data_IF_717917723144
#
_entry.id   IF_717917723144
#
_cell.length_a   1.000
_cell.length_b   1.000
_cell.length_c   1.000
_cell.angle_alpha   90.00
_cell.angle_beta   90.00
_cell.angle_gamma   90.00
#
_symmetry.space_group_name_H-M   'P 1'
#
loop_
_entity.id
_entity.type
_entity.pdbx_description
1 polymer ?
#
# COMPACT_ATOMS: atom_id res chain seq x y z
N UNK A 1 8.21 21.55 -10.91
CA UNK A 1 8.31 20.31 -9.74
C UNK A 1 8.42 19.07 -9.65
N UNK A 2 9.42 18.64 -8.84
CA UNK A 2 9.50 17.12 -9.21
C UNK A 2 9.06 16.53 -7.09
N UNK A 3 8.68 15.52 -7.46
CA UNK A 3 8.02 14.74 -6.34
C UNK A 3 9.08 13.46 -5.72
N UNK A 4 9.81 13.40 -4.95
CA UNK A 4 11.26 12.67 -4.54
C UNK A 4 10.84 11.75 -2.92
N UNK A 5 10.65 10.50 -3.67
CA UNK A 5 10.49 9.48 -2.49
C UNK A 5 11.70 8.63 -2.33
N UNK A 6 11.91 8.58 -0.61
CA UNK A 6 13.08 7.88 0.08
C UNK A 6 12.58 6.70 0.89
N UNK A 7 13.00 5.45 0.60
CA UNK A 7 13.01 4.39 1.51
C UNK A 7 14.16 4.42 2.34
N UNK A 8 14.62 4.74 3.42
CA UNK A 8 15.63 4.96 4.50
C UNK A 8 15.80 3.94 4.60
N UNK A 9 17.24 3.22 4.62
CA UNK A 9 17.69 2.14 5.55
C UNK A 9 17.79 2.91 6.61
N UNK A 10 17.93 1.84 7.95
CA UNK A 10 18.52 2.53 9.51
C UNK A 10 19.92 2.20 9.18
N UNK A 11 20.73 1.76 8.05
CA UNK A 11 22.39 1.75 8.30
C UNK A 11 23.01 1.88 6.72
N UNK A 12 24.09 2.49 7.02
CA UNK A 12 24.61 3.11 5.53
C UNK A 12 25.07 1.38 5.02
N UNK A 13 24.94 0.51 5.29
CA UNK A 13 25.34 -1.09 4.88
C UNK A 13 24.07 -1.31 4.04
N UNK A 14 22.96 -1.28 4.26
CA UNK A 14 22.09 -1.32 3.84
C UNK A 14 21.73 -0.91 2.37
N UNK A 15 20.81 -1.12 1.33
CA UNK A 15 20.11 -0.21 0.33
C UNK A 15 19.14 0.62 0.95
N UNK A 16 18.76 1.74 0.13
CA UNK A 16 18.33 2.61 0.11
C UNK A 16 16.96 2.94 -0.91
N UNK A 17 15.97 3.41 -1.17
CA UNK A 17 15.33 3.18 -2.60
C UNK A 17 15.19 4.85 -2.48
N UNK A 18 15.55 5.22 -3.69
CA UNK A 18 15.33 6.30 -3.99
C UNK A 18 13.90 6.37 -5.39
N UNK A 19 12.96 7.00 -5.47
CA UNK A 19 12.27 7.31 -6.27
C UNK A 19 12.25 9.01 -6.77
N UNK A 20 11.41 9.05 -8.28
CA UNK A 20 10.94 10.65 -8.73
C UNK A 20 10.49 10.65 -9.54
N UNK A 21 8.95 11.34 -9.22
CA UNK A 21 7.76 11.44 -10.14
C UNK A 21 7.89 12.98 -10.61
N UNK A 22 7.78 13.24 -11.84
CA UNK A 22 7.48 14.29 -12.31
C UNK A 22 6.21 14.79 -12.29
N UNK A 23 6.06 16.35 -12.48
CA UNK A 23 4.76 17.24 -12.39
C UNK A 23 3.56 16.10 -13.31
N UNK A 24 3.92 15.96 -14.27
CA UNK A 24 3.10 15.37 -15.30
C UNK A 24 2.61 13.83 -15.01
N UNK A 25 3.32 13.49 -13.64
CA UNK A 25 2.87 11.85 -12.93
C UNK A 25 4.09 10.70 -14.22
N UNK A 26 4.86 11.34 -14.51
CA UNK A 26 6.06 10.58 -15.21
C UNK A 26 6.65 10.05 -14.15
N UNK A 27 6.58 8.77 -13.73
CA UNK A 27 8.02 8.01 -13.21
C UNK A 27 9.36 8.34 -13.77
N UNK A 28 10.43 8.98 -13.43
CA UNK A 28 11.41 9.21 -14.35
C UNK A 28 12.82 8.84 -13.76
N UNK A 29 13.00 8.37 -12.28
CA UNK A 29 13.84 8.05 -11.73
C UNK A 29 13.41 6.86 -10.73
N UNK A 30 13.65 5.57 -10.92
CA UNK A 30 13.27 4.46 -9.28
C UNK A 30 14.48 3.63 -9.50
N UNK A 31 15.07 3.92 -7.92
CA UNK A 31 16.75 2.50 -7.95
C UNK A 31 16.48 2.61 -6.56
N UNK A 32 17.20 1.24 -6.06
CA UNK A 32 17.63 0.75 -4.57
C UNK A 32 18.83 0.36 -5.08
N UNK A 33 19.56 1.28 -4.17
CA UNK A 33 21.29 0.43 -4.10
C UNK A 33 21.92 0.80 -2.59
N UNK A 34 22.86 0.78 -2.66
CA UNK A 34 23.43 1.46 -0.77
C UNK A 34 24.14 3.19 -1.79
N UNK A 35 23.47 4.01 -0.72
CA UNK A 35 23.88 5.31 -0.88
C UNK A 35 23.97 5.68 0.47
N UNK A 36 25.19 6.77 0.60
CA UNK A 36 25.46 7.58 1.25
C UNK A 36 24.38 8.99 1.49
N UNK A 37 24.32 9.40 2.80
CA UNK A 37 23.60 10.39 2.70
C UNK A 37 23.78 12.02 2.17
N UNK A 38 25.25 12.06 1.79
CA UNK A 38 25.58 13.00 0.51
C UNK A 38 25.55 12.55 -0.89
N UNK A 39 25.25 11.40 -1.55
CA UNK A 39 25.06 10.62 -2.92
C UNK A 39 23.00 11.20 -2.83
N UNK A 40 22.21 10.70 -1.78
CA UNK A 40 20.94 11.34 -1.42
C UNK A 40 20.88 12.78 -1.61
N UNK A 41 21.61 13.49 -1.46
CA UNK A 41 21.92 14.79 -1.06
C UNK A 41 21.62 15.55 -2.57
N UNK A 42 22.62 15.16 -3.10
CA UNK A 42 23.35 15.43 -4.60
C UNK A 42 22.06 14.75 -6.21
N UNK A 43 21.45 13.58 -5.70
CA UNK A 43 20.28 13.15 -6.38
C UNK A 43 19.07 14.33 -5.84
N UNK A 44 18.87 14.76 -4.55
CA UNK A 44 17.62 15.52 -4.68
C UNK A 44 18.28 16.87 -5.23
N UNK A 45 19.22 17.54 -4.89
CA UNK A 45 19.74 18.66 -5.36
C UNK A 45 19.68 18.78 -6.96
N UNK A 46 19.59 17.32 -7.84
CA UNK A 46 19.46 17.89 -8.77
C UNK A 46 18.18 17.66 -9.63
N UNK A 47 17.20 17.21 -9.24
CA UNK A 47 15.44 17.18 -9.55
C UNK A 47 15.17 18.44 -9.18
N UNK A 48 15.30 19.18 -7.49
CA UNK A 48 14.76 20.29 -7.18
C UNK A 48 14.96 21.40 -7.67
N UNK A 49 15.95 21.48 -8.77
CA UNK A 49 16.23 22.60 -9.14
C UNK A 49 14.62 23.75 -9.36
N UNK A 50 13.28 22.70 -10.14
CA UNK A 50 12.19 23.79 -10.23
C UNK A 50 11.41 23.13 -8.77
N UNK A 51 11.84 23.37 -7.94
CA UNK A 51 11.16 23.11 -6.70
C UNK A 51 10.87 21.42 -6.59
N UNK A 52 10.92 21.15 -5.32
CA UNK A 52 10.45 19.53 -4.75
C UNK A 52 9.64 19.28 -3.74
N UNK A 53 9.12 18.15 -3.19
CA UNK A 53 8.70 17.81 -2.06
C UNK A 53 9.29 16.60 -2.28
N UNK A 54 10.10 15.84 -0.76
CA UNK A 54 10.38 15.01 -0.72
C UNK A 54 9.79 13.84 0.80
N UNK A 55 9.68 12.90 0.21
CA UNK A 55 8.82 12.38 1.45
C UNK A 55 10.15 11.01 1.45
N UNK A 56 9.87 10.92 3.15
CA UNK A 56 10.99 10.00 3.30
C UNK A 56 10.79 8.87 3.86
N UNK A 57 10.73 7.61 4.35
CA UNK A 57 10.52 6.54 4.99
C UNK A 57 11.50 6.53 6.19
N UNK A 58 11.06 7.93 7.41
CA UNK A 58 12.38 8.08 8.43
C UNK A 58 11.95 8.65 9.46
N UNK A 59 12.18 8.63 10.59
CA UNK A 59 12.03 9.57 11.76
C UNK A 59 12.85 10.67 11.55
N UNK A 60 12.28 11.82 11.04
CA UNK A 60 13.36 13.03 10.65
C UNK A 60 13.50 14.11 12.09
N UNK A 61 12.71 13.84 12.81
CA UNK A 61 13.20 14.62 14.13
C UNK A 61 12.62 13.86 15.21
N UNK A 62 13.71 13.53 16.16
CA UNK A 62 13.94 12.31 17.13
C UNK A 62 14.20 13.17 18.54
N UNK A 63 13.73 14.09 18.90
CA UNK A 63 14.32 14.92 20.15
C UNK A 63 14.05 14.13 21.77
N UNK A 64 12.97 13.22 21.27
CA UNK A 64 13.06 12.18 22.86
C UNK A 64 14.39 11.19 23.30
N UNK A 65 14.69 11.86 24.37
CA UNK A 65 15.20 10.57 24.59
C UNK A 65 15.24 9.16 24.78
N UNK A 66 13.64 8.89 25.27
CA UNK A 66 13.27 7.71 25.43
C UNK A 66 11.73 7.72 25.38
N UNK A 67 11.04 6.35 24.94
CA UNK A 67 9.88 6.68 24.80
C UNK A 67 9.50 6.60 23.07
N UNK A 68 8.70 7.25 22.67
CA UNK A 68 8.03 7.28 21.67
C UNK A 68 8.00 8.98 21.27
N UNK A 69 8.54 9.58 20.14
CA UNK A 69 7.52 10.57 20.00
C UNK A 69 6.09 10.59 19.65
N UNK A 70 5.60 12.01 20.10
CA UNK A 70 4.32 12.45 20.38
C UNK A 70 3.68 12.25 19.59
N UNK A 71 4.11 12.02 17.61
CA UNK A 71 3.63 11.30 16.54
C UNK A 71 3.52 10.43 16.63
N UNK A 72 4.09 9.27 16.82
CA UNK A 72 4.34 7.80 17.06
C UNK A 72 2.89 7.44 17.71
N UNK A 73 3.05 8.18 18.72
CA UNK A 73 1.61 7.48 19.67
C UNK A 73 0.49 7.64 19.57
N UNK A 74 0.08 9.42 19.00
CA UNK A 74 -0.73 9.66 18.07
C UNK A 74 -1.09 9.03 16.87
N UNK A 75 -0.60 8.78 16.12
CA UNK A 75 -1.04 8.15 14.48
C UNK A 75 -1.38 6.36 15.48
N UNK A 76 -0.73 6.00 16.26
CA UNK A 76 -1.87 4.45 16.86
C UNK A 76 -2.62 4.84 17.44
N UNK A 77 -3.14 6.23 18.07
CA UNK A 77 -4.72 6.19 18.08
C UNK A 77 -5.79 6.79 16.92
N UNK A 78 -4.86 7.36 15.97
CA UNK A 78 -5.60 7.88 14.92
C UNK A 78 -6.36 6.63 14.34
N UNK A 79 -7.52 6.70 13.75
CA UNK A 79 -8.36 6.27 13.06
C UNK A 79 -8.31 6.39 11.64
N UNK A 80 -7.57 5.96 10.20
CA UNK A 80 -7.57 6.21 8.74
C UNK A 80 -8.61 5.18 8.28
N UNK A 81 -9.11 5.94 7.34
CA UNK A 81 -10.33 4.84 7.44
C UNK A 81 -11.12 3.76 7.60
N UNK A 82 -11.45 4.27 9.01
CA UNK A 82 -11.76 3.34 10.30
C UNK A 82 -10.95 2.01 10.82
N UNK A 83 -9.93 2.27 10.08
CA UNK A 83 -9.03 1.51 10.49
C UNK A 83 -7.64 1.76 11.51
N UNK A 84 -6.52 0.82 12.46
CA UNK A 84 -5.69 1.75 12.81
C UNK A 84 -4.38 1.06 12.20
N UNK A 85 -3.45 2.27 13.00
CA UNK A 85 -2.10 1.89 12.48
C UNK A 85 -1.35 1.52 12.97
N UNK A 86 0.04 0.60 13.23
CA UNK A 86 0.96 0.35 13.92
C UNK A 86 2.20 1.03 13.15
N UNK A 87 2.82 1.90 13.70
CA UNK A 87 4.27 2.12 13.46
C UNK A 87 5.29 2.02 14.49
N UNK A 88 6.36 1.94 14.33
CA UNK A 88 7.57 2.00 15.13
C UNK A 88 7.91 3.20 15.96
N UNK A 89 7.75 2.72 17.17
CA UNK A 89 8.07 3.84 17.94
C UNK A 89 9.59 4.17 18.26
N UNK A 90 10.24 5.30 18.01
CA UNK A 90 11.33 5.63 18.08
C UNK A 90 11.71 6.40 19.33
N UNK A 91 12.92 7.02 19.74
CA UNK A 91 13.82 7.54 20.77
C UNK A 91 15.04 7.45 20.22
N UNK A 92 16.09 8.70 20.82
CA UNK A 92 17.18 9.04 20.41
C UNK A 92 18.32 7.86 20.95
N UNK A 93 17.59 7.43 22.10
CA UNK A 93 18.63 6.57 22.87
C UNK A 93 18.69 5.26 21.72
N UNK A 94 17.69 4.81 21.20
CA UNK A 94 17.46 3.25 20.90
C UNK A 94 18.25 3.58 19.31
N UNK A 95 17.73 4.86 18.78
CA UNK A 95 18.41 4.73 17.12
C UNK A 95 20.23 4.79 17.44
N UNK A 96 20.66 5.83 18.43
CA UNK A 96 22.14 5.56 18.76
C UNK A 96 22.55 4.50 19.12
N UNK A 97 21.78 3.42 20.10
CA UNK A 97 22.14 2.20 20.34
C UNK A 97 22.61 1.50 19.18
N UNK A 98 21.19 1.03 18.46
CA UNK A 98 21.41 0.25 17.58
C UNK A 98 21.89 0.56 16.32
N UNK A 99 21.88 1.81 15.60
CA UNK A 99 22.16 2.21 14.05
C UNK A 99 23.45 3.30 14.61
N UNK A 100 23.83 3.61 15.72
CA UNK A 100 24.70 4.54 15.87
C UNK A 100 24.36 6.02 15.75
N UNK A 101 23.20 6.33 14.58
CA UNK A 101 22.83 7.76 13.64
C UNK A 101 21.36 7.43 14.05
N UNK A 102 20.76 8.52 13.66
CA UNK A 102 19.31 8.85 13.59
C UNK A 102 19.80 9.12 12.14
N UNK A 103 19.58 8.24 11.06
CA UNK A 103 19.76 8.81 9.43
C UNK A 103 18.74 9.68 8.67
N UNK A 104 17.50 9.93 9.46
CA UNK A 104 16.40 10.58 9.14
C UNK A 104 17.00 12.32 9.15
N UNK A 105 17.75 12.53 10.23
CA UNK A 105 18.63 13.88 10.55
C UNK A 105 19.59 13.52 9.53
N UNK A 106 20.11 12.94 9.72
CA UNK A 106 21.49 12.96 8.71
C UNK A 106 21.43 13.71 7.21
N UNK A 107 20.17 12.58 6.59
CA UNK A 107 20.44 12.86 5.35
C UNK A 107 19.06 14.47 5.35
N UNK A 108 18.45 14.54 5.87
CA UNK A 108 17.78 15.94 6.20
C UNK A 108 19.04 17.12 6.11
N UNK A 109 20.49 17.12 6.77
CA UNK A 109 21.28 17.19 6.88
C UNK A 109 21.92 17.48 5.14
N UNK A 110 22.12 17.03 4.76
CA UNK A 110 22.78 16.74 3.43
C UNK A 110 22.38 17.10 2.58
N UNK A 111 20.81 17.09 2.37
CA UNK A 111 19.97 17.70 1.50
C UNK A 111 19.87 19.02 1.61
N UNK A 112 19.84 19.60 3.26
CA UNK A 112 19.58 21.08 2.92
C UNK A 112 21.20 22.05 3.42
N UNK A 113 22.23 20.75 3.38
CA UNK A 113 24.00 21.73 2.91
C UNK A 113 23.85 21.79 1.52
N UNK A 114 23.50 21.26 0.71
CA UNK A 114 23.16 21.70 -1.08
C UNK A 114 21.84 22.56 -1.38
N UNK A 115 20.94 22.65 -0.57
CA UNK A 115 19.60 23.23 -0.68
C UNK A 115 18.98 23.97 0.34
N UNK A 116 19.11 25.01 1.00
CA UNK A 116 19.22 25.62 1.97
C UNK A 116 17.90 25.80 2.27
N UNK A 117 17.04 26.21 1.46
CA UNK A 117 15.69 26.35 1.31
C UNK A 117 14.39 25.54 2.05
N UNK A 118 15.04 23.94 1.60
CA UNK A 118 13.92 23.06 2.04
C UNK A 118 13.65 23.12 3.46
N UNK A 119 12.42 23.24 3.66
CA UNK A 119 11.90 23.22 4.76
C UNK A 119 11.61 21.59 5.37
N UNK A 120 11.47 21.64 6.78
CA UNK A 120 10.90 20.10 7.09
C UNK A 120 9.86 20.42 8.09
N UNK A 121 8.98 20.60 7.24
CA UNK A 121 7.66 20.51 7.71
C UNK A 121 6.32 19.32 7.17
N UNK A 122 5.68 19.13 7.64
CA UNK A 122 4.01 18.63 7.51
C UNK A 122 3.32 19.68 6.78
N UNK A 123 3.47 20.97 7.18
CA UNK A 123 2.71 21.79 6.35
C UNK A 123 3.27 22.19 4.94
N UNK A 124 2.48 21.32 3.77
CA UNK A 124 2.93 21.84 2.33
C UNK A 124 2.18 23.03 1.51
N UNK A 125 1.97 24.04 2.62
CA UNK A 125 0.99 25.03 1.85
C UNK A 125 2.27 26.52 1.47
N UNK A 126 2.16 26.66 0.17
CA UNK A 126 3.05 27.59 -0.21
C UNK A 126 4.56 27.49 0.29
N UNK A 127 4.71 26.51 0.02
CA UNK A 127 6.28 25.75 0.09
C UNK A 127 6.75 25.05 -1.61
N UNK A 128 7.26 25.36 -2.38
CA UNK A 128 8.09 25.22 -3.48
C UNK A 128 9.26 24.17 -3.01
N UNK A 129 10.17 24.27 -1.72
CA UNK A 129 10.86 23.24 -1.20
C UNK A 129 11.02 22.48 0.05
N UNK A 130 10.14 21.12 -0.06
CA UNK A 130 9.82 20.36 1.36
C UNK A 130 10.15 19.30 1.42
N UNK A 131 10.79 18.57 2.75
CA UNK A 131 10.99 17.33 2.93
C UNK A 131 9.91 16.80 4.37
N UNK A 132 9.19 15.82 3.78
CA UNK A 132 8.13 15.48 4.79
C UNK A 132 8.59 14.00 5.06
N UNK A 133 8.04 13.61 6.55
CA UNK A 133 8.05 12.43 7.23
C UNK A 133 6.91 11.77 6.45
N UNK A 134 7.16 10.25 6.29
CA UNK A 134 5.65 9.27 5.55
C UNK A 134 6.26 8.19 5.74
N UNK A 135 5.14 7.35 5.37
CA UNK A 135 5.87 5.40 5.75
C UNK A 135 4.66 4.77 4.43
N UNK A 136 5.01 4.06 4.15
CA UNK A 136 4.71 2.92 3.08
C UNK A 136 3.21 2.48 3.66
N UNK A 137 2.86 1.54 4.89
CA UNK A 137 1.95 0.87 5.35
C UNK A 137 0.83 2.44 5.91
N UNK A 138 1.19 3.57 6.19
CA UNK A 138 -0.24 4.66 6.31
C UNK A 138 -0.12 4.57 4.70
N UNK A 139 0.90 4.82 4.03
CA UNK A 139 0.21 5.49 2.59
C UNK A 139 -0.74 4.45 1.67
N UNK A 140 -0.14 2.88 2.08
CA UNK A 140 -1.31 2.00 1.28
C UNK A 140 -2.46 2.08 2.18
N UNK A 141 -2.67 2.43 3.76
CA UNK A 141 -4.13 2.13 4.23
C UNK A 141 -4.43 3.30 3.58
N UNK A 142 -3.83 4.59 3.16
CA UNK A 142 -4.80 5.78 3.22
C UNK A 142 -5.13 6.14 1.59
N UNK A 143 -4.38 5.16 0.40
CA UNK A 143 -4.74 5.50 -0.85
C UNK A 143 -5.52 4.58 -0.91
N UNK A 144 -5.58 3.31 -0.41
CA UNK A 144 -6.17 2.05 -1.06
C UNK A 144 -6.92 1.19 0.05
N UNK A 145 -7.77 1.87 1.09
CA UNK A 145 -8.55 1.25 1.82
C UNK A 145 -8.86 0.00 1.85
N UNK A 146 -9.69 -0.32 0.60
CA UNK A 146 -10.33 -1.55 0.31
C UNK A 146 -9.26 -2.31 0.36
N UNK A 147 -8.11 -2.54 0.32
CA UNK A 147 -7.01 -3.76 -0.11
C UNK A 147 -6.30 -3.60 0.95
N UNK A 148 -6.40 -2.69 2.30
CA UNK A 148 -5.53 -3.24 3.02
C UNK A 148 -5.77 -3.93 4.47
N UNK A 149 -4.83 -4.87 4.84
CA UNK A 149 -3.69 -4.42 4.93
C UNK A 149 -2.58 -5.51 3.54
N UNK A 150 -1.81 -4.86 3.37
CA UNK A 150 -1.00 -5.46 1.85
C UNK A 150 0.01 -5.90 2.78
N UNK A 151 0.31 -7.10 2.55
CA UNK A 151 1.79 -7.73 3.40
C UNK A 151 2.65 -8.35 2.94
N UNK A 152 3.08 -7.14 1.96
CA UNK A 152 4.33 -6.72 1.10
C UNK A 152 5.42 -7.28 1.19
N UNK A 153 5.92 -6.41 2.26
CA UNK A 153 6.98 -6.69 3.03
C UNK A 153 7.99 -8.04 3.38
N UNK A 154 8.86 -8.41 3.46
CA UNK A 154 9.21 -9.65 4.28
C UNK A 154 9.21 -9.67 5.38
N UNK A 155 8.96 -10.60 6.45
CA UNK A 155 8.64 -10.54 7.95
C UNK A 155 9.28 -11.98 8.34
N UNK A 156 10.06 -12.31 9.21
CA UNK A 156 10.20 -13.67 9.63
C UNK A 156 8.95 -14.62 9.60
N UNK A 157 7.86 -14.27 10.45
CA UNK A 157 6.43 -15.07 10.24
C UNK A 157 6.13 -15.26 9.33
N UNK A 158 5.96 -14.30 7.77
CA UNK A 158 5.19 -15.14 6.90
C UNK A 158 6.16 -15.80 5.57
N UNK A 159 5.52 -16.82 4.89
CA UNK A 159 5.88 -17.48 4.19
C UNK A 159 6.44 -16.86 3.55
N UNK A 160 7.46 -16.71 2.35
CA UNK A 160 7.85 -15.80 1.42
C UNK A 160 7.05 -16.07 0.06
N UNK A 161 6.74 -17.30 -0.20
CA UNK A 161 5.59 -17.56 -1.54
C UNK A 161 4.08 -16.45 -1.06
N UNK A 162 3.53 -16.45 0.36
CA UNK A 162 2.34 -15.80 0.71
C UNK A 162 3.37 -14.00 0.22
N UNK A 163 3.94 -13.49 0.52
CA UNK A 163 4.80 -12.07 0.43
C UNK A 163 4.60 -11.93 -1.05
N UNK A 164 5.78 -12.73 -1.79
CA UNK A 164 5.28 -13.06 -3.22
C UNK A 164 3.80 -12.55 -4.03
N UNK A 165 2.85 -13.18 -3.58
CA UNK A 165 1.59 -12.89 -3.71
C UNK A 165 0.95 -11.76 -3.69
N UNK A 166 1.25 -11.74 -2.17
CA UNK A 166 0.80 -9.72 -1.74
C UNK A 166 2.17 -8.78 -2.25
N UNK A 167 2.98 -9.21 -3.11
CA UNK A 167 3.71 -7.93 -3.70
C UNK A 167 2.87 -7.84 -5.44
N UNK A 168 2.44 -9.11 -5.31
CA UNK A 168 2.15 -8.91 -6.70
C UNK A 168 0.52 -8.41 -6.90
N UNK A 169 -0.19 -8.44 -6.05
CA UNK A 169 -1.37 -7.40 -5.40
C UNK A 169 -0.93 -6.23 -5.14
N UNK A 170 -0.27 -6.15 -4.36
CA UNK A 170 0.39 -4.58 -4.19
C UNK A 170 0.61 -3.86 -5.56
N UNK A 171 1.51 -4.42 -6.29
CA UNK A 171 1.95 -3.90 -8.12
C UNK A 171 0.76 -3.92 -8.90
N UNK A 172 -0.21 -4.58 -8.66
CA UNK A 172 -1.96 -4.61 -9.13
C UNK A 172 -2.83 -3.12 -8.48
N UNK A 173 -2.34 -3.28 -7.47
CA UNK A 173 -2.88 -1.42 -6.77
C UNK A 173 -2.15 -0.90 -7.34
N UNK A 174 -0.95 -0.06 -7.56
CA UNK A 174 -0.41 0.66 -8.23
C UNK A 174 -1.06 1.38 -9.79
N UNK A 175 -1.32 0.56 -10.17
CA UNK A 175 -1.87 0.23 -11.42
C UNK A 175 -3.06 1.29 -11.68
N UNK A 176 -3.93 1.50 -10.53
CA UNK A 176 -4.81 1.99 -10.26
C UNK A 176 -4.29 3.38 -10.23
N UNK A 177 -3.09 4.01 -10.12
CA UNK A 177 -2.73 5.28 -9.59
C UNK A 177 -2.73 5.99 -11.21
N UNK A 178 -3.28 5.06 -12.02
CA UNK A 178 -2.85 5.84 -13.48
C UNK A 178 -4.40 6.30 -13.69
N UNK A 179 -5.28 5.96 -12.91
CA UNK A 179 -6.71 6.18 -12.82
C UNK A 179 -6.63 7.35 -11.78
N UNK A 180 -6.24 7.73 -11.11
CA UNK A 180 -6.18 8.77 -9.76
C UNK A 180 -6.14 9.99 -10.38
N UNK A 181 -6.18 11.13 -9.78
CA UNK A 181 -5.85 12.68 -10.13
C UNK A 181 -5.29 13.08 -8.49
N UNK A 182 -4.06 13.80 -8.68
CA UNK A 182 -3.33 13.36 -10.43
C UNK A 182 -2.74 11.34 -10.15
N UNK A 183 -2.90 11.03 -12.09
CA UNK A 183 -2.60 10.09 -12.49
C UNK A 183 -1.05 9.82 -12.37
N UNK A 184 -0.87 9.16 -12.55
CA UNK A 184 0.49 7.86 -12.57
C UNK A 184 1.00 7.53 -13.87
N UNK A 185 2.02 7.83 -14.65
CA UNK A 185 2.24 6.96 -15.34
C UNK A 185 3.46 6.12 -15.61
N UNK A 186 3.70 5.13 -16.74
CA UNK A 186 5.13 4.25 -16.75
C UNK A 186 4.92 3.47 -15.39
N UNK A 187 4.02 3.31 -14.21
CA UNK A 187 4.69 2.14 -13.35
C UNK A 187 4.87 0.76 -14.07
N UNK A 188 4.22 0.38 -15.10
CA UNK A 188 4.92 -0.99 -15.90
C UNK A 188 6.01 -1.31 -16.01
N UNK A 189 6.84 0.03 -16.42
CA UNK A 189 8.18 0.01 -16.59
C UNK A 189 9.23 0.20 -15.77
N UNK A 190 9.00 0.14 -14.23
CA UNK A 190 9.45 0.10 -12.76
C UNK A 190 9.02 -1.09 -12.10
N UNK A 191 7.75 -1.33 -12.37
CA UNK A 191 7.02 -2.43 -11.54
C UNK A 191 6.72 -3.83 -11.59
N UNK A 192 6.75 -4.33 -13.23
CA UNK A 192 6.23 -4.84 -14.40
C UNK A 192 8.09 -5.67 -14.15
N UNK A 193 8.07 -7.13 -13.87
CA UNK A 193 9.50 -7.69 -14.00
C UNK A 193 9.07 -9.43 -14.99
N UNK A 194 9.80 -9.29 -15.63
CA UNK A 194 10.14 -11.01 -16.45
C UNK A 194 11.02 -11.44 -15.59
N UNK A 195 10.76 -12.76 -15.13
CA UNK A 195 10.06 -14.14 -15.77
C UNK A 195 8.87 -13.96 -14.43
N UNK A 196 8.55 -12.58 -13.22
CA UNK A 196 7.67 -12.43 -12.39
C UNK A 196 8.17 -12.83 -11.18
N UNK A 197 7.14 -11.57 -10.34
CA UNK A 197 7.28 -11.46 -9.08
C UNK A 197 7.45 -13.07 -8.29
N UNK A 198 7.14 -14.38 -8.76
CA UNK A 198 6.92 -15.60 -8.68
C UNK A 198 8.56 -15.75 -8.35
N UNK A 199 8.97 -15.94 -9.76
CA UNK A 199 10.66 -16.47 -9.84
C UNK A 199 11.60 -15.64 -8.47
N UNK A 200 11.31 -14.43 -8.30
CA UNK A 200 12.77 -13.65 -7.72
C UNK A 200 12.80 -14.54 -6.79
N UNK A 201 13.98 -14.19 -6.45
CA UNK A 201 14.76 -14.79 -5.02
C UNK A 201 14.83 -13.34 -4.10
N UNK A 202 15.09 -13.85 -2.62
CA UNK A 202 14.47 -13.14 -1.93
C UNK A 202 15.77 -11.45 -2.03
N UNK A 203 16.85 -11.26 -2.58
CA UNK A 203 17.66 -10.74 -2.54
C UNK A 203 17.18 -9.49 -3.81
N UNK A 204 16.50 -10.13 -5.15
CA UNK A 204 15.82 -8.85 -6.33
C UNK A 204 14.60 -8.82 -5.38
N UNK A 205 13.20 -8.96 -4.81
CA UNK A 205 12.44 -9.18 -4.09
C UNK A 205 12.72 -8.00 -3.46
N UNK A 206 13.86 -8.06 -2.01
CA UNK A 206 13.92 -7.16 -1.55
C UNK A 206 14.79 -5.55 -2.49
N UNK A 207 15.24 -5.68 -3.55
CA UNK A 207 15.65 -4.56 -4.33
C UNK A 207 14.15 -3.71 -4.64
N UNK A 208 13.08 -4.36 -5.22
CA UNK A 208 12.13 -4.63 -5.58
C UNK A 208 10.74 -3.80 -4.63
N UNK A 209 11.47 -4.06 -3.27
CA UNK A 209 10.59 -3.82 -2.17
C UNK A 209 11.11 -2.28 -2.14
N UNK A 210 12.30 -1.87 -1.92
CA UNK A 210 12.85 -0.70 -1.31
C UNK A 210 12.71 -0.11 -2.60
N UNK A 211 12.28 -0.14 -4.01
CA UNK A 211 11.87 0.60 -5.19
C UNK A 211 10.28 0.76 -4.79
N UNK A 212 9.98 0.15 -4.49
CA UNK A 212 8.35 0.19 -4.44
C UNK A 212 8.18 1.34 -2.92
N UNK A 213 8.70 1.08 -2.38
CA UNK A 213 8.45 1.57 -0.99
C UNK A 213 9.14 3.25 -1.29
N UNK A 214 10.30 3.42 -2.23
CA UNK A 214 10.28 4.80 -2.11
C UNK A 214 9.41 4.92 -2.91
N UNK A 215 8.78 4.88 -3.66
CA UNK A 215 7.94 5.35 -4.95
C UNK A 215 6.34 5.52 -4.36
N UNK A 216 6.08 4.81 -3.53
CA UNK A 216 5.08 4.90 -2.36
C UNK A 216 5.51 6.80 -1.82
N UNK A 217 6.52 6.57 -1.02
CA UNK A 217 6.88 8.24 -0.51
C UNK A 217 6.86 8.99 -1.59
N UNK A 218 7.26 8.68 -3.01
CA UNK A 218 7.04 9.77 -3.71
C UNK A 218 5.72 10.19 -4.16
N UNK A 219 4.91 9.24 -4.09
CA UNK A 219 3.34 9.33 -4.56
C UNK A 219 2.79 10.10 -3.67
N UNK A 220 3.00 10.08 -2.37
CA UNK A 220 2.45 10.43 -1.15
C UNK A 220 2.46 12.14 -1.23
N UNK A 221 4.32 12.11 -1.66
CA UNK A 221 4.45 14.03 -1.78
C UNK A 221 3.41 14.55 -2.96
N UNK A 222 3.27 13.81 -4.16
CA UNK A 222 2.95 14.22 -5.06
C UNK A 222 1.18 14.23 -5.06
N UNK A 223 1.13 13.23 -4.58
CA UNK A 223 -0.50 13.75 -3.81
C UNK A 223 -1.48 14.76 -2.89
N UNK A 224 -0.14 14.36 -2.03
CA UNK A 224 -0.52 16.04 -0.79
C UNK A 224 -0.32 17.16 -1.18
N UNK A 225 0.60 17.84 -2.36
CA UNK A 225 0.27 18.51 -2.55
C UNK A 225 -0.84 19.33 -3.21
N UNK A 226 -1.49 18.33 -3.99
CA UNK A 226 -2.80 18.37 -4.63
C UNK A 226 -4.13 18.57 -4.08
N UNK A 227 -4.19 17.58 -3.18
CA UNK A 227 -5.26 16.75 -2.42
C UNK A 227 -4.39 17.06 -0.53
N UNK A 228 -5.94 17.06 0.13
CA UNK A 228 -5.51 17.06 1.57
C UNK A 228 -5.37 15.44 2.02
N UNK A 229 -4.73 15.46 3.08
CA UNK A 229 -4.28 13.97 3.98
C UNK A 229 -4.41 14.85 5.29
N UNK A 230 -3.21 13.52 5.92
CA UNK A 230 -3.68 13.76 7.85
C UNK A 230 -2.06 14.42 7.79
N UNK A 231 -1.96 15.22 8.62
CA UNK A 231 -0.49 15.32 9.62
C UNK A 231 -0.46 15.30 10.98
N UNK A 232 -0.17 14.11 11.42
CA UNK A 232 -0.08 13.58 12.90
C UNK A 232 1.37 14.08 13.56
N UNK A 233 0.97 15.29 14.84
CA UNK A 233 2.73 16.01 15.06
C UNK A 233 2.51 17.21 14.98
N UNK A 234 3.94 17.56 15.08
CA UNK A 234 4.40 19.15 14.33
C UNK A 234 5.44 19.77 14.21
N UNK A 235 5.99 20.20 13.80
CA UNK A 235 7.41 20.06 13.28
C UNK A 235 8.62 20.81 14.68
N UNK A 236 8.03 21.01 15.26
CA UNK A 236 8.93 21.01 16.51
C UNK A 236 9.62 20.15 16.83
N UNK A 237 8.46 18.62 17.07
CA UNK A 237 8.68 17.61 18.06
C UNK A 237 8.45 16.47 17.08
N UNK A 238 8.29 16.52 15.74
CA UNK A 238 8.09 15.55 15.30
C UNK A 238 7.22 15.21 14.29
N UNK A 239 6.76 14.60 13.38
CA UNK A 239 4.83 15.04 12.34
C UNK A 239 5.37 13.42 11.52
N UNK A 240 4.14 13.24 10.96
CA UNK A 240 3.84 12.53 10.44
C UNK A 240 2.96 12.50 9.30
N UNK A 241 3.18 12.28 8.00
CA UNK A 241 2.12 12.75 7.00
C UNK A 241 1.55 11.62 6.06
N UNK A 242 0.18 11.28 6.30
CA UNK A 242 -0.18 10.30 5.46
C UNK A 242 -1.10 11.46 4.10
N UNK A 243 -1.15 10.66 2.92
CA UNK A 243 -2.26 11.18 2.05
C UNK A 243 -3.55 10.10 2.35
N UNK A 244 -4.72 11.09 1.99
CA UNK A 244 -6.06 10.32 2.77
C UNK A 244 -6.75 10.58 1.54
N UNK A 245 -7.24 9.16 0.52
CA UNK A 245 -8.45 9.54 -0.63
C UNK A 245 -9.48 9.72 0.33
N UNK A 246 -10.14 10.74 0.30
CA UNK A 246 -11.53 10.94 0.54
C UNK A 246 -12.31 9.96 -0.57
N UNK A 247 -12.86 8.75 -0.21
CA UNK A 247 -14.19 8.27 -0.94
C UNK A 247 -14.69 9.17 -1.47
N UNK A 248 -15.04 10.05 -0.70
CA UNK A 248 -16.24 11.19 -1.22
C UNK A 248 -15.33 12.32 -2.45
N UNK A 249 -14.01 12.54 -2.47
CA UNK A 249 -13.50 13.52 -2.83
C UNK A 249 -12.90 12.88 -4.23
N UNK A 250 -13.35 11.86 -4.92
CA UNK A 250 -13.27 11.33 -5.75
C UNK A 250 -14.15 11.59 -6.74
N UNK A 251 -15.20 12.72 -6.16
CA UNK A 251 -16.19 13.83 -6.71
C UNK A 251 -16.11 15.11 -6.86
N UNK A 252 -14.91 15.41 -7.28
CA UNK A 252 -15.25 16.80 -7.69
C UNK A 252 -13.96 17.34 -8.80
N UNK A 253 -14.39 17.57 -10.29
CA UNK A 253 -13.34 18.04 -11.34
C UNK A 253 -13.83 17.78 -12.36
N UNK A 254 -15.27 18.27 -12.86
CA UNK A 254 -15.55 18.27 -13.97
C UNK A 254 -15.49 17.62 -15.35
N UNK A 255 -15.18 16.31 -15.00
CA UNK A 255 -15.32 15.00 -16.10
C UNK A 255 -16.63 14.28 -14.91
N UNK A 256 -17.57 13.72 -16.22
CA UNK A 256 -18.56 12.70 -15.55
C UNK A 256 -17.91 11.55 -14.35
N UNK A 257 -18.48 11.32 -13.32
CA UNK A 257 -17.99 10.73 -12.48
C UNK A 257 -18.02 8.99 -13.14
N UNK A 258 -16.62 8.80 -13.40
CA UNK A 258 -16.39 7.65 -13.78
C UNK A 258 -15.53 7.21 -12.41
N UNK A 259 -16.83 6.30 -12.08
CA UNK A 259 -16.08 5.36 -10.55
C UNK A 259 -15.62 3.46 -11.46
N UNK A 260 -14.62 3.75 -11.72
CA UNK A 260 -13.51 2.69 -12.21
C UNK A 260 -13.78 1.57 -11.32
N UNK A 261 -14.50 0.25 -11.85
CA UNK A 261 -14.54 -0.90 -11.08
C UNK A 261 -13.29 -1.86 -11.52
N UNK A 262 -13.06 -2.31 -10.56
CA UNK A 262 -12.10 -3.64 -11.51
C UNK A 262 -12.89 -5.00 -10.45
N UNK A 263 -13.36 -5.15 -10.39
CA UNK A 263 -14.29 -6.18 -10.19
C UNK A 263 -15.50 -7.09 -10.65
N UNK A 264 -15.65 -8.50 -10.06
CA UNK A 264 -16.98 -9.09 -10.66
C UNK A 264 -18.12 -8.56 -10.77
N UNK A 265 -18.79 -8.84 -11.28
CA UNK A 265 -20.34 -8.52 -11.15
C UNK A 265 -21.18 -9.28 -11.49
N UNK A 266 -22.53 -9.65 -10.89
CA UNK A 266 -23.31 -10.50 -11.27
C UNK A 266 -24.08 -10.18 -12.54
N UNK A 267 -24.52 -10.28 -13.68
CA UNK A 267 -25.11 -10.46 -14.88
C UNK A 267 -26.33 -9.26 -15.04
N UNK A 268 -26.87 -8.91 -14.15
CA UNK A 268 -28.36 -7.87 -13.49
C UNK A 268 -27.73 -6.64 -13.23
N UNK A 269 -26.18 -6.44 -12.45
CA UNK A 269 -25.99 -5.33 -12.06
C UNK A 269 -25.69 -3.99 -13.17
N UNK A 270 -25.38 -4.87 -14.31
CA UNK A 270 -25.64 -3.43 -15.44
C UNK A 270 -26.69 -2.78 -15.65
N UNK A 271 -27.94 -3.29 -15.44
CA UNK A 271 -29.01 -3.24 -15.96
C UNK A 271 -29.73 -2.00 -14.50
N UNK A 272 -29.15 -3.15 -13.35
CA UNK A 272 -29.90 -2.22 -12.10
C UNK A 272 -28.94 -0.81 -11.80
N UNK A 273 -27.61 -0.35 -12.84
CA UNK A 273 -26.72 1.04 -12.85
C UNK A 273 -27.34 1.64 -13.34
N UNK A 274 -27.95 0.88 -14.52
CA UNK A 274 -28.54 2.21 -15.85
C UNK A 274 -30.05 2.40 -15.53
N UNK A 275 -30.67 1.11 -14.84
CA UNK A 275 -32.00 1.94 -14.47
C UNK A 275 -32.08 2.68 -13.47
N UNK A 276 -30.71 3.00 -12.47
CA UNK A 276 -30.24 3.88 -11.63
C UNK A 276 -30.13 5.46 -12.09
N UNK A 277 -29.85 5.52 -13.49
CA UNK A 277 -30.03 6.87 -14.18
C UNK A 277 -28.47 7.22 -14.69
N UNK A 278 -27.03 5.56 -14.42
CA UNK A 278 -25.70 5.76 -14.23
C UNK A 278 -25.67 5.12 -15.77
N UNK A 279 -24.41 5.10 -16.21
CA UNK A 279 -23.73 4.18 -17.42
C UNK A 279 -23.34 2.80 -16.57
N UNK A 280 -23.25 2.05 -17.30
CA UNK A 280 -22.36 1.07 -16.40
C UNK A 280 -21.22 0.49 -17.97
N UNK A 281 -19.65 0.70 -17.73
CA UNK A 281 -19.07 0.53 -18.31
C UNK A 281 -18.53 -1.26 -18.14
N UNK A 282 -18.75 -2.51 -19.16
CA UNK A 282 -18.34 -3.63 -18.62
C UNK A 282 -17.73 -4.34 -19.88
N UNK A 283 -16.81 -4.88 -19.36
CA UNK A 283 -16.24 -6.17 -20.16
C UNK A 283 -16.50 -7.39 -19.97
N UNK A 284 -16.22 -8.55 -20.95
CA UNK A 284 -16.85 -9.85 -20.62
C UNK A 284 -14.90 -10.25 -20.07
N UNK A 285 -14.73 -11.23 -18.93
CA UNK A 285 -13.65 -11.79 -19.09
C UNK A 285 -13.73 -13.34 -19.48
N UNK A 286 -12.76 -14.12 -19.42
CA UNK A 286 -12.71 -15.48 -20.30
C UNK A 286 -11.21 -16.33 -19.54
N UNK A 287 -11.67 -17.50 -20.06
CA UNK A 287 -10.19 -18.41 -19.47
C UNK A 287 -9.21 -18.14 -17.95
N UNK A 288 -7.88 -17.95 -17.77
CA UNK A 288 -7.12 -17.38 -16.57
C UNK A 288 -7.83 -17.01 -15.35
N UNK A 289 -7.91 -15.68 -16.58
CA UNK A 289 -8.08 -14.43 -15.72
C UNK A 289 -9.54 -14.13 -14.86
N UNK A 290 -10.83 -14.94 -15.35
CA UNK A 290 -11.94 -14.75 -15.30
C UNK A 290 -11.78 -15.80 -13.37
N UNK A 291 -10.70 -16.76 -13.43
CA UNK A 291 -10.71 -17.70 -12.17
C UNK A 291 -9.79 -16.48 -11.39
N UNK A 292 -8.89 -15.48 -11.60
CA UNK A 292 -7.95 -14.93 -10.72
C UNK A 292 -9.63 -13.75 -10.16
N UNK A 293 -10.21 -13.48 -11.33
CA UNK A 293 -11.41 -12.07 -10.58
C UNK A 293 -12.58 -13.02 -9.89
N UNK A 294 -12.79 -14.62 -9.81
CA UNK A 294 -13.67 -15.11 -9.27
C UNK A 294 -13.09 -15.29 -7.55
N UNK A 295 -11.74 -15.72 -7.90
CA UNK A 295 -10.89 -15.88 -6.38
C UNK A 295 -11.04 -14.62 -5.60
N UNK A 296 -10.73 -13.57 -6.19
CA UNK A 296 -10.57 -11.94 -5.43
C UNK A 296 -11.99 -11.43 -5.02
N UNK A 297 -13.13 -11.97 -5.98
CA UNK A 297 -14.82 -12.14 -5.30
C UNK A 297 -14.95 -12.95 -4.02
N UNK A 298 -14.53 -13.59 -4.50
CA UNK A 298 -14.76 -14.70 -3.13
C UNK A 298 -14.26 -14.36 -1.56
N UNK A 299 -12.78 -13.58 -1.86
CA UNK A 299 -12.23 -12.63 -0.62
C UNK A 299 -13.17 -11.81 -0.05
N UNK A 300 -13.57 -11.12 -1.54
CA UNK A 300 -14.77 -9.72 -1.06
C UNK A 300 -15.81 -10.00 -0.15
N UNK A 301 -16.48 -11.30 -0.81
CA UNK A 301 -18.02 -11.79 -0.16
C UNK A 301 -17.33 -12.19 0.96
N UNK A 302 -15.93 -13.05 1.50
CA UNK A 302 -15.47 -13.49 2.99
C UNK A 302 -15.60 -12.60 3.43
N UNK A 303 -14.95 -11.19 3.63
CA UNK A 303 -14.86 -9.88 4.12
C UNK A 303 -15.91 -9.14 4.27
N UNK A 304 -17.28 -9.07 3.47
CA UNK A 304 -18.54 -8.59 3.39
C UNK A 304 -19.06 -9.29 4.93
N UNK A 305 -19.32 -11.07 4.75
CA UNK A 305 -19.72 -11.13 5.96
C UNK A 305 -19.04 -11.40 7.43
N UNK A 306 -17.70 -11.11 7.22
CA UNK A 306 -17.06 -10.69 8.22
C UNK A 306 -17.22 -10.06 9.19
N UNK A 307 -17.41 -8.68 8.01
CA UNK A 307 -17.46 -7.48 8.49
C UNK A 307 -18.97 -7.00 9.33
N UNK A 308 -20.08 -7.69 8.34
CA UNK A 308 -21.65 -7.24 8.52
C UNK A 308 -22.40 -8.65 9.31
N UNK A 309 -21.93 -9.36 9.14
CA UNK A 309 -22.41 -10.86 10.07
C UNK A 309 -23.82 -11.00 9.24
N UNK A 310 -24.47 -10.79 8.12
CA UNK A 310 -25.37 -10.45 7.60
C UNK A 310 -25.52 -12.31 7.16
N UNK A 311 -26.61 -12.65 6.38
CA UNK A 311 -27.14 -14.50 5.95
C UNK A 311 -26.68 -13.94 4.53
N UNK A 312 -27.14 -12.62 4.08
CA UNK A 312 -27.46 -12.03 2.81
C UNK A 312 -25.98 -12.43 2.11
N UNK A 313 -25.10 -11.86 2.69
CA UNK A 313 -23.55 -12.24 2.34
C UNK A 313 -22.89 -13.53 2.22
N UNK A 314 -23.41 -14.59 2.87
CA UNK A 314 -23.02 -15.65 2.72
C UNK A 314 -24.35 -16.80 1.89
N UNK A 315 -25.10 -16.35 0.96
CA UNK A 315 -25.68 -16.41 -0.35
C UNK A 315 -24.79 -15.87 -1.79
N UNK A 316 -24.28 -14.60 -1.35
CA UNK A 316 -23.32 -14.05 -1.73
C UNK A 316 -22.06 -15.12 -1.98
N UNK A 317 -21.29 -15.83 -1.05
CA UNK A 317 -20.62 -16.56 -1.04
C UNK A 317 -21.01 -18.10 -2.14
N UNK A 318 -21.95 -18.15 -1.83
CA UNK A 318 -22.02 -19.45 -2.25
C UNK A 318 -22.33 -19.41 -3.74
N UNK A 319 -22.89 -18.03 -4.11
CA UNK A 319 -22.86 -17.72 -5.64
C UNK A 319 -21.70 -17.83 -6.74
N UNK A 320 -20.82 -17.19 -5.85
CA UNK A 320 -19.17 -17.62 -6.05
C UNK A 320 -18.56 -18.54 -5.92
N UNK A 321 -18.93 -20.00 -5.61
CA UNK A 321 -18.56 -20.48 -4.76
C UNK A 321 -18.87 -21.69 -6.45
N UNK A 322 -20.37 -21.78 -6.57
CA UNK A 322 -20.85 -21.84 -7.56
C UNK A 322 -19.88 -21.75 -8.69
N UNK A 323 -19.67 -20.41 -9.50
CA UNK A 323 -18.88 -19.71 -10.48
C UNK A 323 -17.50 -20.36 -10.40
N UNK A 324 -17.00 -21.11 -9.54
CA UNK A 324 -15.96 -21.53 -9.38
C UNK A 324 -16.05 -22.83 -9.69
N UNK A 325 -16.64 -23.58 -9.72
CA UNK A 325 -17.42 -24.54 -9.71
C UNK A 325 -17.72 -24.76 -11.46
N UNK A 326 -18.24 -23.73 -11.88
CA UNK A 326 -18.69 -23.97 -13.24
C UNK A 326 -17.75 -24.00 -14.17
N UNK A 327 -16.60 -23.17 -13.78
CA UNK A 327 -15.29 -22.56 -14.13
C UNK A 327 -14.93 -24.11 -14.47
N UNK A 328 -14.36 -24.43 -12.38
CA UNK A 328 -13.60 -26.16 -13.15
C UNK A 328 -14.18 -27.08 -13.76
N UNK A 329 -15.60 -27.03 -14.35
CA UNK A 329 -16.35 -28.07 -14.57
C UNK A 329 -16.55 -29.43 -13.69
N UNK A 330 -16.51 -28.52 -12.53
CA UNK A 330 -17.14 -29.59 -11.06
C UNK A 330 -18.69 -29.51 -11.40
N UNK A 331 -19.85 -30.57 -11.46
CA UNK A 331 -21.09 -30.25 -11.07
C UNK A 331 -21.74 -30.11 -9.77
N UNK A 332 -22.56 -29.45 -9.60
CA UNK A 332 -23.02 -29.23 -7.89
C UNK A 332 -23.38 -30.59 -7.42
N UNK A 333 -24.04 -31.78 -7.89
CA UNK A 333 -24.20 -33.17 -7.45
C UNK A 333 -22.59 -33.59 -6.95
N UNK A 334 -21.75 -33.30 -8.09
CA UNK A 334 -20.27 -34.20 -7.30
C UNK A 334 -19.36 -33.13 -6.64
N UNK A 335 -19.75 -31.78 -6.07
CA UNK A 335 -19.33 -31.34 -5.56
C UNK A 335 -20.41 -31.10 -4.01
N UNK A 336 -21.31 -31.51 -3.66
CA UNK A 336 -22.07 -32.17 -2.40
C UNK A 336 -21.90 -33.06 -2.43
N UNK A 337 -21.60 -34.51 -4.01
CA UNK A 337 -21.00 -35.86 -3.02
C UNK A 337 -19.83 -35.53 -2.17
N UNK A 338 -18.70 -34.54 -2.51
CA UNK A 338 -16.87 -34.33 -1.95
C UNK A 338 -17.75 -34.27 -0.42
N UNK A 339 -18.35 -32.96 -0.46
CA UNK A 339 -19.01 -32.30 0.88
C UNK A 339 -19.26 -33.52 1.82
N UNK A 340 -20.18 -34.11 1.18
CA UNK A 340 -20.59 -35.68 2.05
C UNK A 340 -20.10 -36.49 2.54
N UNK A 341 -19.24 -36.78 1.59
CA UNK A 341 -17.98 -37.56 1.89
C UNK A 341 -17.05 -37.06 3.38
N UNK A 342 -16.37 -35.83 2.81
CA UNK A 342 -15.93 -35.15 4.29
C UNK A 342 -16.24 -35.30 5.51
N UNK A 343 -18.31 -34.95 5.45
CA UNK A 343 -18.73 -35.08 6.38
C UNK A 343 -18.52 -36.86 7.37
N UNK A 344 -18.74 -38.06 6.22
CA UNK A 344 -18.44 -39.16 6.97
C UNK A 344 -17.21 -39.08 7.26
N UNK A 345 -15.88 -39.26 6.32
CA UNK A 345 -14.84 -38.89 7.18
C UNK A 345 -14.28 -38.25 8.32
N UNK A 346 -14.58 -37.03 8.64
CA UNK A 346 -14.28 -36.14 9.46
C UNK A 346 -15.02 -35.54 10.34
N UNK A 347 -16.25 -36.01 10.11
CA UNK A 347 -17.22 -35.00 11.16
C UNK A 347 -17.82 -33.82 10.42
N UNK A 348 -18.94 -32.76 10.99
CA UNK A 348 -18.78 -31.66 10.85
C UNK A 348 -18.98 -30.88 11.98
N UNK A 349 -18.76 -29.71 11.80
CA UNK A 349 -18.79 -28.64 13.02
C UNK A 349 -19.58 -28.36 14.17
N UNK A 350 -20.43 -29.60 14.15
CA UNK A 350 -21.68 -29.87 15.07
C UNK A 350 -21.32 -30.04 16.98
N UNK A 351 -20.23 -30.59 17.14
CA UNK A 351 -19.40 -30.64 18.45
C UNK A 351 -18.45 -29.12 18.47
N UNK A 352 -18.43 -28.03 17.66
CA UNK A 352 -18.02 -27.14 18.31
C UNK A 352 -16.88 -27.08 19.09
N UNK A 353 -15.77 -28.43 18.41
CA UNK A 353 -14.11 -28.42 19.28
C UNK A 353 -13.46 -27.23 18.30
N UNK A 354 -12.25 -26.97 19.17
CA UNK A 354 -11.32 -26.17 19.00
C UNK A 354 -10.00 -26.65 19.41
N UNK A 355 -9.25 -27.05 18.19
CA UNK A 355 -8.23 -28.07 18.93
C UNK A 355 -6.99 -26.66 19.46
N UNK A 356 -6.49 -27.02 20.71
CA UNK A 356 -5.58 -26.09 21.54
C UNK A 356 -4.10 -26.77 21.40
N UNK A 357 -4.13 -27.74 21.20
CA UNK A 357 -2.49 -28.26 21.26
C UNK A 357 -2.70 -29.33 20.50
N UNK A 358 -1.39 -30.05 20.20
CA UNK A 358 -0.85 -31.25 20.14
C UNK A 358 -0.02 -31.71 20.65
N UNK A 359 0.41 -32.96 21.29
CA UNK A 359 1.55 -33.46 21.49
C UNK A 359 1.95 -34.43 20.94
N UNK A 360 3.57 -34.99 20.94
CA UNK A 360 3.62 -36.10 20.75
C UNK A 360 4.51 -36.52 21.61
N UNK A 361 4.72 -37.99 21.35
CA UNK A 361 4.90 -38.68 22.38
C UNK A 361 6.78 -38.23 22.37
#
# INVERSE_FOLDING_TARGET
MHYIGIDLAWTYANESGICVIADNGEIIYCESRVFSDEMIGDIVAEYARAGALVGIDAPLIVNNETGARYCDGAIMREKIHGRNLSVFTCSRRFMLKHFGVVRGEEVVKAIRKRMPEFALTGDLSNKEHVIMETFPTGITLGLFPDAFPVKYKIKHKVPFETTKTEMGRMVSLLQRLGDFNPPVHNINDFFNHSPGIQAMSKKEYKNLEDRLDAFLCAYAAYWLVRHKGKVIGDDRDGFITIPVIDEKEVRDGGSERIKIYNKLIRDKIPQIIEDSGKKAIIAKVSGPEYLDLLNAKLGEEIQEYLDSQKVEELADLVEVVYAILDYKGVSRQEFESIRKQKVEERGAFRDRLLLKEVRED
#
